data_IF_946748184612
#
_entry.id   IF_946748184612
#
_cell.length_a   1.000
_cell.length_b   1.000
_cell.length_c   1.000
_cell.angle_alpha   90.00
_cell.angle_beta   90.00
_cell.angle_gamma   90.00
#
_symmetry.space_group_name_H-M   'P 1'
#
loop_
_entity.id
_entity.type
_entity.pdbx_description
1 polymer ?
#
# COMPACT_ATOMS: atom_id res chain seq x y z
N UNK A 1 17.99 14.30 -8.21
CA UNK A 1 17.37 13.37 -7.62
C UNK A 1 16.02 13.41 -7.97
N UNK A 2 15.57 11.98 -8.12
CA UNK A 2 14.35 11.62 -8.34
C UNK A 2 14.46 9.95 -6.91
N UNK A 3 13.15 9.97 -6.35
CA UNK A 3 12.59 9.06 -5.52
C UNK A 3 11.18 8.34 -5.66
N UNK A 4 11.19 7.13 -5.87
CA UNK A 4 10.22 6.72 -4.79
C UNK A 4 9.89 5.65 -3.95
N UNK A 5 9.25 6.05 -2.85
CA UNK A 5 9.09 4.73 -1.87
C UNK A 5 7.64 4.29 -1.39
N UNK A 6 7.83 3.39 -0.52
CA UNK A 6 6.70 2.69 0.13
C UNK A 6 6.69 2.49 1.17
N UNK A 7 6.15 2.23 2.36
CA UNK A 7 6.08 2.48 3.53
C UNK A 7 4.97 0.91 3.58
N UNK A 8 6.31 -0.11 4.44
CA UNK A 8 5.27 -1.30 4.72
C UNK A 8 5.05 -1.28 6.29
N UNK A 9 4.29 -1.95 6.65
CA UNK A 9 3.70 -2.64 8.19
C UNK A 9 4.24 -3.47 8.56
N UNK A 10 5.36 -3.57 9.10
CA UNK A 10 5.71 -4.46 10.09
C UNK A 10 4.76 -5.10 11.00
N UNK A 11 4.41 -6.37 11.13
CA UNK A 11 3.86 -6.77 12.09
C UNK A 11 3.77 -6.53 13.68
N UNK A 12 5.21 -5.96 14.26
CA UNK A 12 5.30 -5.22 15.23
C UNK A 12 4.85 -3.64 15.53
N UNK A 13 4.08 -2.92 14.67
CA UNK A 13 3.64 -1.79 14.52
C UNK A 13 4.88 -0.53 13.59
N UNK A 14 6.33 -1.43 13.45
CA UNK A 14 7.34 -0.40 12.76
C UNK A 14 7.30 -0.36 11.19
N UNK A 15 7.39 0.89 10.74
CA UNK A 15 7.00 1.22 9.13
C UNK A 15 8.47 1.17 8.58
N UNK A 16 8.57 0.04 7.64
CA UNK A 16 9.36 -0.17 7.00
C UNK A 16 9.69 0.77 5.53
N UNK A 17 10.67 1.25 5.08
CA UNK A 17 10.52 2.22 4.03
C UNK A 17 11.34 1.64 2.66
N UNK A 18 11.03 0.83 1.88
CA UNK A 18 11.27 0.69 0.40
C UNK A 18 11.74 1.86 -0.23
N UNK A 19 13.06 1.97 -0.94
CA UNK A 19 12.88 2.97 -1.78
C UNK A 19 13.63 2.55 -3.22
N UNK A 20 13.17 3.69 -4.33
CA UNK A 20 14.22 3.36 -5.43
C UNK A 20 14.47 5.13 -5.28
N UNK A 21 15.73 5.35 -5.34
CA UNK A 21 16.50 6.96 -5.99
C UNK A 21 17.55 6.70 -6.60
N UNK A 22 17.42 7.90 -7.81
CA UNK A 22 17.98 7.78 -9.05
C UNK A 22 18.55 9.24 -8.77
N UNK A 23 19.68 9.01 -8.96
CA UNK A 23 20.75 10.75 -9.54
C UNK A 23 20.64 10.54 -10.86
N UNK A 24 19.35 12.39 -11.45
CA UNK A 24 19.45 12.82 -12.49
C UNK A 24 19.97 13.69 -12.70
N UNK A 25 20.82 13.44 -14.35
CA UNK A 25 20.79 15.19 -15.17
C UNK A 25 20.40 16.58 -14.68
N UNK A 26 20.95 17.48 -15.02
CA UNK A 26 20.39 18.67 -14.40
C UNK A 26 19.32 19.08 -14.85
N UNK A 27 18.67 18.57 -16.15
CA UNK A 27 17.55 18.84 -16.74
C UNK A 27 16.49 17.99 -16.69
N UNK A 28 16.82 16.76 -15.90
CA UNK A 28 15.70 15.80 -15.88
C UNK A 28 16.16 14.20 -15.52
N UNK A 29 15.39 13.82 -15.66
CA UNK A 29 15.59 12.30 -15.87
C UNK A 29 16.09 11.51 -16.74
N UNK A 30 15.60 11.81 -18.37
CA UNK A 30 16.28 11.36 -19.29
C UNK A 30 17.70 12.02 -19.60
N UNK A 31 18.56 12.88 -19.12
CA UNK A 31 19.69 13.49 -19.05
C UNK A 31 20.74 12.71 -18.09
N UNK A 32 21.73 12.06 -18.67
CA UNK A 32 22.81 11.55 -17.56
C UNK A 32 23.18 12.71 -16.46
N UNK A 33 23.24 12.17 -15.00
CA UNK A 33 23.80 12.65 -14.02
C UNK A 33 25.36 13.01 -14.02
N UNK A 34 25.86 13.96 -13.37
CA UNK A 34 27.15 14.26 -13.81
C UNK A 34 28.06 13.15 -13.10
N UNK A 35 29.33 13.60 -13.78
CA UNK A 35 30.39 12.09 -13.62
C UNK A 35 30.91 11.98 -12.28
N UNK A 36 30.78 13.22 -11.42
CA UNK A 36 30.92 13.19 -9.62
C UNK A 36 29.59 12.15 -9.09
N UNK A 37 28.73 12.35 -9.52
CA UNK A 37 27.01 11.58 -9.04
C UNK A 37 26.86 10.39 -9.28
N UNK A 38 27.59 9.25 -8.50
CA UNK A 38 28.10 7.87 -8.56
C UNK A 38 26.75 7.34 -7.70
N UNK A 39 27.08 5.84 -7.94
CA UNK A 39 26.36 5.23 -6.88
C UNK A 39 26.59 4.89 -5.80
N UNK A 40 28.16 4.72 -5.66
CA UNK A 40 28.94 4.47 -4.20
C UNK A 40 28.15 5.80 -3.40
N UNK A 41 28.73 7.11 -4.27
CA UNK A 41 27.94 8.26 -3.34
C UNK A 41 26.70 8.14 -2.74
N UNK A 42 25.92 8.14 -3.98
CA UNK A 42 24.56 8.11 -3.36
C UNK A 42 24.63 6.92 -2.12
N UNK A 43 25.19 6.20 -2.31
CA UNK A 43 25.09 4.69 -1.05
C UNK A 43 25.42 5.38 0.00
N UNK A 44 26.64 6.29 0.48
CA UNK A 44 27.51 6.80 1.39
C UNK A 44 26.62 7.83 1.93
N UNK A 45 25.89 8.59 1.19
CA UNK A 45 24.87 9.64 1.15
C UNK A 45 23.64 9.03 1.69
N UNK A 46 22.87 7.80 1.35
CA UNK A 46 22.22 7.28 2.35
C UNK A 46 22.37 6.78 3.66
N UNK A 47 23.27 6.00 3.75
CA UNK A 47 23.98 5.73 5.18
C UNK A 47 23.87 6.61 5.73
N UNK A 48 24.66 8.02 5.45
CA UNK A 48 25.11 8.60 6.28
C UNK A 48 23.58 9.79 6.71
N UNK A 49 22.84 9.60 5.93
CA UNK A 49 21.43 10.43 6.07
C UNK A 49 20.42 9.60 6.96
N UNK A 50 20.51 8.06 6.75
CA UNK A 50 20.01 7.21 8.06
C UNK A 50 20.82 6.98 9.17
N UNK A 51 21.79 7.21 9.20
CA UNK A 51 22.46 7.54 10.79
C UNK A 51 22.04 9.01 11.67
N UNK A 52 22.52 9.76 11.12
CA UNK A 52 21.83 11.51 11.24
C UNK A 52 20.63 11.67 11.38
N UNK A 53 19.45 11.11 10.73
CA UNK A 53 18.32 11.63 10.99
C UNK A 53 17.51 11.06 12.35
N UNK A 54 17.39 12.21 12.70
CA UNK A 54 16.49 12.16 14.30
C UNK A 54 15.24 13.10 14.18
N UNK A 55 13.89 12.49 14.57
CA UNK A 55 12.89 13.20 14.82
C UNK A 55 11.97 13.18 15.91
N UNK A 56 12.10 14.52 16.92
CA UNK A 56 11.17 14.45 18.03
C UNK A 56 9.97 14.18 17.52
N UNK A 57 9.95 13.22 18.84
CA UNK A 57 8.19 12.30 18.99
C UNK A 57 7.34 13.36 19.87
N UNK A 58 6.16 12.90 20.25
CA UNK A 58 5.34 13.85 21.55
C UNK A 58 6.01 13.39 22.97
N UNK A 59 5.83 13.85 23.90
CA UNK A 59 5.93 14.10 25.09
C UNK A 59 4.84 12.99 25.79
N UNK A 60 4.68 11.98 26.00
CA UNK A 60 4.09 11.08 26.75
C UNK A 60 4.36 10.81 28.10
N UNK A 61 3.67 11.15 29.28
CA UNK A 61 3.49 10.73 30.40
C UNK A 61 4.90 11.42 31.01
N UNK A 62 5.18 12.83 30.24
CA UNK A 62 6.35 13.25 30.91
C UNK A 62 7.72 13.07 30.27
N UNK A 63 7.46 11.77 29.83
CA UNK A 63 9.04 11.05 28.45
C UNK A 63 8.49 12.09 27.06
N UNK A 64 9.54 12.33 27.30
CA UNK A 64 9.98 12.97 25.41
C UNK A 64 10.47 11.70 24.63
N UNK A 65 9.57 11.58 23.76
CA UNK A 65 10.40 10.43 22.41
C UNK A 65 10.84 10.97 21.46
N UNK A 66 11.83 10.09 20.92
CA UNK A 66 12.32 10.81 19.47
C UNK A 66 12.60 9.47 18.25
N UNK A 67 12.28 9.57 17.59
CA UNK A 67 12.40 8.57 16.55
C UNK A 67 13.42 8.72 15.44
N UNK A 68 14.13 7.44 15.39
CA UNK A 68 15.59 7.27 14.31
C UNK A 68 15.27 5.93 13.09
N UNK A 69 15.98 6.21 12.37
CA UNK A 69 15.86 4.58 11.87
C UNK A 69 16.46 3.46 12.88
N UNK A 70 16.29 2.34 12.09
CA UNK A 70 16.82 0.60 13.08
C UNK A 70 18.29 0.63 12.62
N UNK A 71 18.19 -0.73 13.14
CA UNK A 71 20.10 -0.99 12.24
C UNK A 71 19.88 -1.85 11.10
N UNK A 72 18.79 -1.85 10.48
CA UNK A 72 18.29 -2.50 9.61
C UNK A 72 18.29 -1.58 8.54
N UNK A 73 19.45 -1.53 7.58
CA UNK A 73 19.45 -0.80 6.26
C UNK A 73 20.19 -1.29 4.95
N UNK A 74 19.54 -1.72 3.77
CA UNK A 74 19.85 -2.31 2.98
C UNK A 74 20.25 -1.33 1.70
N UNK A 75 21.04 -1.24 1.15
CA UNK A 75 20.87 -0.59 -0.05
C UNK A 75 21.86 -1.45 -1.25
N UNK A 76 21.43 -1.22 -2.74
CA UNK A 76 21.71 -2.08 -3.05
C UNK A 76 21.56 -1.07 -4.59
N UNK A 77 22.50 -0.84 -5.49
CA UNK A 77 22.48 -0.39 -6.91
C UNK A 77 21.72 -1.55 -7.91
N UNK A 78 20.60 -1.05 -8.57
CA UNK A 78 20.13 -1.73 -9.00
C UNK A 78 20.44 -1.55 -10.50
N UNK A 79 20.96 -2.70 -11.27
CA UNK A 79 21.58 -3.38 -12.49
C UNK A 79 20.67 -3.68 -13.28
N UNK A 80 20.58 -3.46 -14.52
CA UNK A 80 19.88 -4.24 -15.64
C UNK A 80 19.89 -5.34 -15.16
N UNK A 81 20.90 -6.36 -15.24
CA UNK A 81 21.31 -7.79 -14.75
C UNK A 81 20.08 -8.32 -13.59
N UNK A 82 20.19 -7.67 -12.95
CA UNK A 82 18.83 -7.63 -11.68
C UNK A 82 17.38 -8.01 -12.21
N UNK A 83 17.17 -8.24 -13.33
CA UNK A 83 16.00 -8.66 -13.37
C UNK A 83 16.38 -9.50 -14.45
N UNK A 84 15.51 -10.74 -14.24
CA UNK A 84 16.18 -12.05 -14.92
C UNK A 84 16.06 -12.43 -16.40
N UNK A 85 16.10 -11.26 -17.09
CA UNK A 85 15.66 -11.51 -18.92
C UNK A 85 17.17 -10.85 -19.50
N UNK A 86 17.93 -10.04 -18.70
CA UNK A 86 19.05 -9.45 -19.36
C UNK A 86 18.55 -8.39 -20.09
N UNK A 87 17.10 -7.97 -19.78
CA UNK A 87 16.74 -6.46 -20.30
C UNK A 87 17.53 -5.45 -19.47
N UNK A 88 17.49 -4.40 -20.42
CA UNK A 88 18.09 -3.11 -19.80
C UNK A 88 17.34 -2.63 -18.79
N UNK A 89 17.46 -1.87 -17.87
CA UNK A 89 17.00 -1.41 -16.60
C UNK A 89 15.58 -0.56 -17.21
N UNK A 90 14.83 -1.22 -17.37
CA UNK A 90 13.18 -0.65 -17.90
C UNK A 90 12.24 0.38 -17.21
N UNK A 91 12.04 0.98 -17.13
CA UNK A 91 11.47 1.78 -16.05
C UNK A 91 10.07 0.73 -15.37
N UNK A 92 9.45 -0.36 -16.65
CA UNK A 92 8.63 -1.12 -15.87
C UNK A 92 9.22 -2.38 -14.99
N UNK A 93 10.46 -2.44 -14.85
CA UNK A 93 10.79 -3.28 -14.33
C UNK A 93 11.04 -2.40 -12.86
N UNK A 94 11.80 -1.74 -12.74
CA UNK A 94 11.92 -0.51 -11.61
C UNK A 94 10.67 -0.19 -10.87
N UNK A 95 9.54 -0.39 -11.77
CA UNK A 95 7.58 0.00 -11.30
C UNK A 95 7.03 -1.53 -10.57
N UNK A 96 7.75 -2.83 -11.28
CA UNK A 96 6.95 -3.77 -10.84
C UNK A 96 7.89 -4.08 -9.41
N UNK A 97 8.92 -3.79 -9.38
CA UNK A 97 9.96 -4.19 -8.23
C UNK A 97 9.14 -2.97 -6.85
N UNK A 98 8.82 -1.90 -7.23
CA UNK A 98 8.28 -0.65 -6.30
C UNK A 98 6.58 -1.26 -5.86
N UNK A 99 5.88 -1.97 -6.66
CA UNK A 99 4.93 -2.56 -6.89
C UNK A 99 4.72 -3.86 -6.09
N UNK A 100 5.70 -4.89 -6.05
CA UNK A 100 6.15 -5.97 -4.95
C UNK A 100 5.70 -5.50 -3.20
N UNK A 101 6.20 -4.80 -3.28
CA UNK A 101 6.33 -3.87 -1.46
C UNK A 101 4.96 -3.38 -1.56
N UNK A 102 4.54 -2.76 -2.47
CA UNK A 102 3.14 -1.76 -2.50
C UNK A 102 2.06 -2.73 -1.71
N UNK A 103 1.95 -3.87 -2.08
CA UNK A 103 0.91 -5.37 -1.89
C UNK A 103 1.04 -6.22 -0.68
N UNK A 104 2.19 -5.81 -0.32
CA UNK A 104 2.75 -6.04 1.28
C UNK A 104 2.18 -5.27 2.48
N UNK A 105 0.88 -4.53 2.56
CA UNK A 105 0.65 -3.40 3.15
C UNK A 105 0.18 -3.97 4.62
N UNK A 106 -0.63 -3.41 5.32
CA UNK A 106 -1.09 -3.50 6.96
C UNK A 106 -1.98 -4.74 7.00
N UNK A 107 -2.37 -5.43 5.51
CA UNK A 107 -3.39 -6.15 5.98
C UNK A 107 -2.42 -7.54 6.18
N UNK A 108 -1.37 -7.47 6.01
CA UNK A 108 -0.40 -8.56 6.40
C UNK A 108 0.05 -8.83 7.81
N UNK A 109 -0.39 -7.60 8.73
CA UNK A 109 -0.44 -7.07 9.85
C UNK A 109 -1.77 -7.16 10.70
N UNK A 110 -2.95 -6.80 10.23
CA UNK A 110 -4.38 -6.05 10.78
C UNK A 110 -5.29 -6.81 9.96
N UNK A 111 -5.24 -7.45 9.06
CA UNK A 111 -5.97 -8.67 8.21
C UNK A 111 -6.79 -7.15 7.59
N UNK A 112 -8.38 -7.86 6.98
CA UNK A 112 -8.90 -7.41 6.04
C UNK A 112 -9.16 -5.65 6.69
N UNK A 113 -8.93 -5.34 7.52
CA UNK A 113 -8.35 -3.94 8.40
C UNK A 113 -8.83 -2.85 7.30
N UNK A 114 -9.96 -2.39 6.37
CA UNK A 114 -9.37 -1.15 5.44
C UNK A 114 -10.16 -0.22 5.51
N UNK A 115 -10.81 0.15 6.72
CA UNK A 115 -11.81 1.06 6.74
C UNK A 115 -11.22 1.41 8.59
N UNK A 116 -11.67 2.97 8.33
CA UNK A 116 -11.62 3.68 10.37
C UNK A 116 -12.40 2.80 11.18
N UNK A 117 -12.01 2.34 12.42
CA UNK A 117 -12.94 2.16 13.45
C UNK A 117 -13.80 3.13 13.61
N UNK A 118 -14.90 3.11 14.50
CA UNK A 118 -15.95 3.96 14.63
C UNK A 118 -15.65 3.81 16.33
N UNK A 119 -15.83 2.33 17.14
CA UNK A 119 -15.49 2.28 18.15
C UNK A 119 -14.80 0.91 18.51
N UNK A 120 -14.06 0.92 19.55
CA UNK A 120 -13.15 -0.17 20.18
C UNK A 120 -13.92 -1.00 20.19
N UNK A 121 -14.74 -1.39 20.33
CA UNK A 121 -16.14 -2.57 20.55
C UNK A 121 -15.99 -3.59 19.28
N UNK A 122 -15.63 -2.71 18.15
CA UNK A 122 -15.36 -3.43 16.56
C UNK A 122 -14.85 -4.54 16.76
N UNK A 123 -13.47 -4.37 17.41
CA UNK A 123 -12.63 -4.90 17.77
C UNK A 123 -12.19 -6.78 17.91
N UNK A 124 -13.52 -6.29 18.65
CA UNK A 124 -14.46 -7.85 18.66
C UNK A 124 -14.93 -9.03 18.26
N UNK A 125 -15.40 -8.72 16.73
CA UNK A 125 -15.69 -9.02 15.66
C UNK A 125 -14.76 -9.42 14.42
N UNK A 126 -13.43 -8.49 14.45
CA UNK A 126 -12.55 -8.96 14.09
C UNK A 126 -11.75 -9.75 13.94
N UNK A 127 -11.39 -11.25 12.66
CA UNK A 127 -10.60 -12.27 13.18
C UNK A 127 -8.92 -11.56 13.17
N UNK A 128 -8.46 -11.15 13.81
CA UNK A 128 -6.79 -10.52 13.90
C UNK A 128 -6.40 -10.89 14.83
N UNK A 129 -5.71 -11.28 14.70
CA UNK A 129 -4.41 -11.05 15.89
C UNK A 129 -4.52 -10.53 17.36
N UNK A 130 -4.10 -11.21 18.28
CA UNK A 130 -4.47 -10.47 19.72
C UNK A 130 -2.98 -9.66 19.65
N UNK A 131 -1.70 -9.50 19.08
CA UNK A 131 -1.12 -8.47 18.79
C UNK A 131 -1.45 -7.32 18.54
N UNK A 132 -1.88 -7.56 16.86
CA UNK A 132 -2.54 -6.58 16.14
C UNK A 132 -3.84 -6.02 16.95
N UNK A 133 -4.57 -6.54 17.34
CA UNK A 133 -5.64 -6.36 18.20
C UNK A 133 -5.00 -5.07 19.54
N UNK A 134 -3.87 -5.34 19.97
CA UNK A 134 -3.33 -4.69 20.91
C UNK A 134 -2.59 -3.02 20.61
N UNK A 135 -1.70 -3.59 19.61
CA UNK A 135 -1.32 -2.21 18.29
C UNK A 135 -2.96 -1.27 18.47
N UNK A 136 -3.43 -1.67 17.79
CA UNK A 136 -5.06 -0.96 17.49
C UNK A 136 -5.26 -0.25 19.01
N UNK A 137 -5.50 -0.89 19.53
CA UNK A 137 -6.17 -0.69 20.75
C UNK A 137 -5.11 0.65 21.53
N UNK A 138 -4.07 0.45 21.21
CA UNK A 138 -2.98 1.07 21.49
C UNK A 138 -3.07 3.01 21.16
N UNK A 139 -3.45 2.76 19.81
CA UNK A 139 -3.38 3.50 18.86
C UNK A 139 -4.92 4.38 18.82
N UNK A 140 -6.07 3.60 19.56
CA UNK A 140 -7.00 3.96 19.85
C UNK A 140 -6.87 4.84 21.19
N UNK A 141 -6.35 4.31 22.14
CA UNK A 141 -6.13 4.89 23.37
C UNK A 141 -5.70 6.43 23.43
N UNK A 142 -3.89 6.08 22.61
CA UNK A 142 -3.47 7.12 22.69
C UNK A 142 -4.21 8.38 21.88
N UNK A 143 -4.97 8.27 21.05
CA UNK A 143 -5.70 9.43 20.24
C UNK A 143 -7.06 9.61 20.85
N UNK A 144 -7.19 9.50 21.87
CA UNK A 144 -8.23 10.03 22.79
C UNK A 144 -7.48 11.21 23.40
N UNK A 145 -6.17 11.10 23.82
CA UNK A 145 -5.64 12.74 24.56
C UNK A 145 -5.89 14.00 23.59
N UNK A 146 -5.94 14.45 24.06
CA UNK A 146 -5.78 16.22 23.87
C UNK A 146 -4.62 16.59 23.54
N UNK A 147 -3.51 16.33 24.56
CA UNK A 147 -2.12 16.44 24.00
C UNK A 147 -1.62 15.70 22.13
N UNK A 148 -2.07 14.69 22.50
CA UNK A 148 -1.61 13.65 21.30
C UNK A 148 -2.64 14.00 19.84
N UNK A 149 -4.17 15.02 20.01
CA UNK A 149 -4.93 15.09 19.40
C UNK A 149 -4.55 15.29 17.52
N UNK A 150 -3.09 16.25 17.38
CA UNK A 150 -2.46 16.35 16.17
C UNK A 150 -2.19 15.58 15.33
N UNK A 151 -1.97 14.21 15.94
CA UNK A 151 -0.90 13.08 15.14
C UNK A 151 -2.44 12.31 14.79
N UNK A 152 -3.79 12.22 15.28
CA UNK A 152 -4.64 11.64 14.83
C UNK A 152 -4.89 10.10 14.77
N UNK A 153 -3.99 9.76 15.87
CA UNK A 153 -3.89 8.18 15.94
C UNK A 153 -5.39 7.31 15.80
N UNK A 154 -6.43 8.50 16.65
CA UNK A 154 -7.70 7.17 16.53
C UNK A 154 -8.00 7.09 14.97
N UNK A 155 -8.41 8.20 14.07
CA UNK A 155 -8.37 8.18 12.79
C UNK A 155 -7.80 7.33 12.18
N UNK A 156 -6.54 6.74 12.41
CA UNK A 156 -5.63 6.10 11.44
C UNK A 156 -5.77 4.24 12.13
N UNK A 157 -6.44 3.96 13.47
CA UNK A 157 -6.12 3.50 14.23
C UNK A 157 -6.06 1.69 13.93
N UNK A 158 -6.97 1.64 12.38
CA UNK A 158 -6.87 0.34 11.64
C UNK A 158 -5.64 0.50 10.58
N UNK A 159 -5.06 1.14 10.55
CA UNK A 159 -3.82 1.18 10.03
C UNK A 159 -2.57 1.72 11.13
N UNK A 160 -2.59 0.87 12.29
CA UNK A 160 -1.95 0.86 13.46
C UNK A 160 -1.22 2.85 13.78
N UNK A 161 -2.55 3.23 13.82
CA UNK A 161 -1.51 4.80 13.70
C UNK A 161 -0.96 5.53 12.79
N UNK A 162 -0.31 5.11 11.10
CA UNK A 162 -0.03 5.69 10.61
C UNK A 162 -1.11 6.49 10.19
N UNK A 163 -0.24 7.77 9.50
CA UNK A 163 -1.40 8.83 8.83
C UNK A 163 -0.68 8.91 7.27
N UNK A 164 0.76 8.50 7.88
CA UNK A 164 1.23 8.57 6.11
C UNK A 164 0.86 7.81 4.76
N UNK A 165 1.10 8.28 3.61
CA UNK A 165 0.49 7.72 2.63
C UNK A 165 1.71 6.56 2.13
N UNK A 166 1.05 5.90 2.06
CA UNK A 166 1.60 4.26 1.60
C UNK A 166 2.35 4.10 0.92
N UNK A 167 2.13 5.12 -0.41
CA UNK A 167 3.34 5.49 -1.81
C UNK A 167 3.41 7.29 -1.73
N UNK A 168 4.85 7.64 -1.49
CA UNK A 168 4.99 8.64 -2.11
C UNK A 168 6.30 8.83 -3.34
N UNK A 169 6.05 9.94 -4.39
CA UNK A 169 7.32 10.05 -5.26
C UNK A 169 7.56 11.18 -5.47
N UNK A 170 9.11 11.76 -5.85
CA UNK A 170 9.69 12.70 -6.02
C UNK A 170 8.76 13.74 -7.42
N UNK A 171 8.32 14.81 -8.12
CA UNK A 171 7.78 15.53 -8.82
C UNK A 171 8.06 14.88 -10.15
N UNK A 172 9.46 14.36 -10.28
CA UNK A 172 10.29 14.30 -11.79
C UNK A 172 10.00 13.19 -11.30
N UNK A 173 9.57 12.27 -10.58
CA UNK A 173 10.01 10.54 -11.14
C UNK A 173 9.55 9.70 -11.89
N UNK A 174 8.27 10.14 -12.03
CA UNK A 174 7.59 9.59 -13.45
C UNK A 174 5.90 10.51 -13.78
N UNK A 175 5.13 10.43 -14.66
CA UNK A 175 3.70 10.78 -14.92
C UNK A 175 3.21 10.77 -14.14
N UNK A 176 1.93 11.29 -13.94
CA UNK A 176 0.83 11.72 -12.66
C UNK A 176 0.05 10.61 -12.67
N UNK A 177 -0.10 10.28 -11.69
CA UNK A 177 -1.95 8.96 -11.79
C UNK A 177 -2.63 9.67 -12.52
N UNK A 178 -3.07 10.96 -12.79
CA UNK A 178 -4.22 11.58 -13.23
C UNK A 178 -3.91 11.25 -14.74
N UNK A 179 -3.00 11.71 -15.45
CA UNK A 179 -2.39 11.68 -17.25
C UNK A 179 -3.07 10.08 -17.24
N UNK A 180 -2.14 8.65 -15.94
CA UNK A 180 -2.15 7.84 -16.43
C UNK A 180 -4.12 7.28 -16.72
N UNK A 181 -4.75 7.68 -16.09
CA UNK A 181 -6.21 7.29 -16.07
C UNK A 181 -7.03 8.60 -17.01
N UNK A 182 -6.42 9.75 -17.55
CA UNK A 182 -6.89 10.26 -18.02
C UNK A 182 -6.50 9.42 -20.04
N UNK A 183 -5.20 8.99 -19.86
CA UNK A 183 -4.32 7.77 -21.20
C UNK A 183 -5.47 6.94 -21.39
N UNK A 184 -5.76 6.67 -19.80
CA UNK A 184 -6.35 5.26 -19.68
C UNK A 184 -7.91 4.85 -20.43
N UNK A 185 -8.81 6.05 -20.10
CA UNK A 185 -10.17 6.51 -20.31
C UNK A 185 -10.20 6.77 -21.92
N UNK A 186 -9.60 7.61 -22.54
CA UNK A 186 -9.18 7.74 -24.50
C UNK A 186 -9.01 6.53 -24.75
N UNK A 187 -7.98 5.69 -24.27
CA UNK A 187 -7.85 4.41 -24.85
C UNK A 187 -9.15 3.77 -25.01
N UNK A 188 -10.15 3.49 -23.69
CA UNK A 188 -10.67 3.09 -23.81
C UNK A 188 -12.16 3.60 -24.44
N UNK A 189 -12.30 4.73 -24.46
CA UNK A 189 -13.48 5.51 -25.76
C UNK A 189 -13.10 5.17 -27.28
N UNK A 190 -11.30 5.06 -27.40
CA UNK A 190 -10.90 4.67 -28.78
C UNK A 190 -11.96 3.42 -28.81
N UNK A 191 -11.61 2.34 -28.15
CA UNK A 191 -11.81 0.89 -28.15
C UNK A 191 -13.48 0.63 -28.27
N UNK A 192 -13.97 1.22 -27.47
CA UNK A 192 -15.70 1.48 -27.35
C UNK A 192 -16.07 1.56 -28.72
N UNK A 193 -15.34 2.86 -28.81
CA UNK A 193 -16.04 3.50 -30.69
C UNK A 193 -15.81 2.66 -31.79
N UNK A 194 -14.66 1.68 -32.09
CA UNK A 194 -13.88 1.12 -32.67
C UNK A 194 -15.30 -0.66 -32.86
N UNK A 195 -15.47 -0.90 -31.36
CA UNK A 195 -15.98 -1.43 -31.33
C UNK A 195 -17.33 -1.67 -31.94
N UNK A 196 -18.34 -0.87 -31.79
CA UNK A 196 -19.32 -0.66 -32.45
C UNK A 196 -19.39 -0.08 -34.04
N UNK A 197 -17.97 0.13 -34.87
CA UNK A 197 -17.99 0.02 -36.15
C UNK A 197 -17.64 -1.01 -36.61
N UNK A 198 -17.60 -2.29 -36.03
CA UNK A 198 -17.05 -3.68 -36.31
C UNK A 198 -18.16 -4.10 -37.02
N UNK A 199 -18.07 -5.54 -38.14
CA UNK A 199 -19.20 -5.79 -38.88
C UNK A 199 -19.56 -7.01 -37.23
N UNK A 200 -21.15 -7.20 -37.80
CA UNK A 200 -21.81 -7.86 -36.72
C UNK A 200 -21.61 -9.35 -36.83
N UNK A 201 -20.90 -9.44 -35.65
CA UNK A 201 -20.53 -11.30 -35.06
C UNK A 201 -19.95 -10.89 -33.78
N UNK A 202 -21.44 -11.58 -32.99
CA UNK A 202 -21.76 -12.06 -31.93
C UNK A 202 -21.82 -11.33 -31.02
N UNK A 203 -22.96 -10.59 -30.60
CA UNK A 203 -23.09 -9.63 -29.35
C UNK A 203 -22.68 -10.44 -27.95
N UNK A 204 -21.53 -9.97 -27.46
CA UNK A 204 -20.42 -10.16 -26.08
C UNK A 204 -21.45 -9.31 -25.27
N UNK A 205 -22.42 -9.28 -24.42
CA UNK A 205 -23.33 -8.85 -23.48
C UNK A 205 -22.13 -8.50 -22.83
N UNK A 206 -21.13 -6.95 -22.60
CA UNK A 206 -20.10 -6.58 -21.27
C UNK A 206 -21.18 -5.41 -20.05
N UNK A 207 -21.36 -6.16 -19.31
CA UNK A 207 -22.22 -5.72 -18.12
C UNK A 207 -21.24 -5.38 -17.55
N UNK A 208 -20.54 -4.07 -17.39
CA UNK A 208 -19.82 -3.25 -17.06
C UNK A 208 -20.28 -2.25 -15.69
N UNK A 209 -21.17 -2.63 -15.23
CA UNK A 209 -21.70 -1.85 -14.14
C UNK A 209 -21.98 -2.83 -12.96
N UNK A 210 -20.98 -2.36 -11.73
CA UNK A 210 -20.99 -2.73 -10.69
C UNK A 210 -21.69 -2.23 -9.48
N UNK A 211 -22.71 -1.57 -9.63
CA UNK A 211 -23.66 -0.87 -7.78
C UNK A 211 -23.09 -2.03 -6.99
N UNK A 212 -22.67 -1.33 -5.96
CA UNK A 212 -22.52 -2.00 -4.48
C UNK A 212 -24.37 -2.17 -4.17
N UNK A 213 -24.31 -3.19 -3.66
CA UNK A 213 -25.78 -3.87 -3.61
C UNK A 213 -25.89 -3.76 -2.13
N UNK A 214 -24.96 -3.97 -1.66
CA UNK A 214 -24.83 -4.16 0.03
C UNK A 214 -23.81 -4.84 0.58
N UNK A 215 -23.91 -5.05 2.03
CA UNK A 215 -23.30 -6.09 2.77
C UNK A 215 -24.16 -6.66 3.91
N UNK A 216 -24.00 -7.87 4.03
CA UNK A 216 -24.56 -9.23 4.69
C UNK A 216 -26.08 -9.72 3.99
N UNK A 217 -26.60 -10.20 4.14
CA UNK A 217 -27.86 -10.87 3.90
C UNK A 217 -28.74 -9.38 4.50
N UNK A 218 -29.70 -9.00 3.50
CA UNK A 218 -31.13 -8.90 3.60
C UNK A 218 -32.07 -9.93 4.40
N UNK A 219 -32.70 -9.24 5.21
CA UNK A 219 -33.74 -10.17 6.55
C UNK A 219 -34.13 -11.05 5.46
N UNK A 220 -34.92 -11.02 4.18
CA UNK A 220 -35.19 -12.02 3.40
C UNK A 220 -34.19 -13.17 2.72
N UNK A 221 -33.28 -12.65 2.93
CA UNK A 221 -31.76 -13.84 1.92
C UNK A 221 -31.88 -14.40 3.30
N UNK A 222 -31.01 -14.11 4.43
CA UNK A 222 -31.31 -14.09 5.39
C UNK A 222 -31.87 -15.08 5.83
N UNK A 223 -33.27 -15.31 6.03
CA UNK A 223 -34.69 -16.07 6.10
C UNK A 223 -34.15 -17.34 4.87
N UNK A 224 -34.22 -16.83 3.94
CA UNK A 224 -33.96 -17.71 2.70
C UNK A 224 -32.75 -18.72 3.08
N UNK A 225 -31.41 -18.08 3.10
CA UNK A 225 -30.34 -19.08 3.46
C UNK A 225 -30.18 -19.96 4.58
N UNK A 226 -31.30 -19.59 5.70
CA UNK A 226 -31.54 -20.21 6.86
C UNK A 226 -33.07 -21.64 6.57
N UNK A 227 -33.57 -21.32 5.39
CA UNK A 227 -34.15 -22.15 5.06
C UNK A 227 -34.10 -22.89 4.05
N UNK A 228 -32.79 -22.50 3.52
CA UNK A 228 -32.19 -24.10 2.30
C UNK A 228 -31.49 -24.91 3.17
N UNK A 229 -31.85 -26.05 3.31
CA UNK A 229 -31.41 -27.36 3.91
C UNK A 229 -29.69 -27.76 3.16
N UNK A 230 -29.23 -27.95 3.00
CA UNK A 230 -27.96 -28.80 2.84
C UNK A 230 -27.93 -29.64 1.94
N UNK A 231 -28.03 -29.39 0.93
CA UNK A 231 -27.95 -30.37 -0.25
C UNK A 231 -27.20 -31.92 0.58
N UNK A 232 -27.12 -32.82 0.63
CA UNK A 232 -26.19 -33.97 0.91
C UNK A 232 -25.66 -34.05 -0.34
N UNK A 233 -23.93 -33.71 0.15
CA UNK A 233 -23.05 -34.38 -0.45
C UNK A 233 -22.14 -33.35 -1.59
N UNK A 234 -22.25 -32.00 -1.13
CA UNK A 234 -21.37 -31.15 -1.22
C UNK A 234 -20.03 -30.72 -0.82
N UNK A 235 -18.91 -30.53 -1.09
CA UNK A 235 -17.63 -30.96 -1.17
C UNK A 235 -17.03 -29.95 0.23
N UNK A 236 -16.93 -30.77 1.08
CA UNK A 236 -16.78 -30.03 2.63
C UNK A 236 -16.92 -31.05 3.86
N UNK A 237 -17.56 -31.96 3.94
CA UNK A 237 -17.28 -33.07 4.87
C UNK A 237 -15.96 -33.29 5.20
N UNK A 238 -15.98 -32.97 6.80
CA UNK A 238 -15.01 -33.53 7.91
C UNK A 238 -14.97 -35.06 7.52
N UNK A 239 -13.63 -35.22 7.12
CA UNK A 239 -13.70 -37.28 7.38
C UNK A 239 -13.34 -36.67 8.64
N UNK A 240 -13.63 -37.02 9.94
CA UNK A 240 -13.19 -38.04 11.15
C UNK A 240 -13.21 -39.39 10.88
N UNK A 241 -11.60 -39.53 11.09
CA UNK A 241 -11.38 -40.94 11.53
C UNK A 241 -9.98 -40.93 12.36
#
# INVERSE_FOLDING_TARGET
>A
MSFAKVAEYQKRGAVHFHAVIRLDGPSGGDTPPPAWATAELLTDAIEAAAAKVRIDGPVIDGRAHTFTFGRQLDVRTIRSADFNDGQELTERAVAAYIAKYATKGAETATGALDRPLKFAAELAQLDISDHARRLIRTAWTLGARKDLEHLRLRAWAHMLGFRGHFSTKSRRYSTTLRALRDARAEWRRVQAAAATNGPETETTYVLAHWVFAGTGLSDTEAWLAASLEPAPGTEGEPTHG
#
